data_IF_365872622414
#
_entry.id   IF_365872622414
#
_cell.length_a   1.000
_cell.length_b   1.000
_cell.length_c   1.000
_cell.angle_alpha   90.00
_cell.angle_beta   90.00
_cell.angle_gamma   90.00
#
_symmetry.space_group_name_H-M   'P 1'
#
loop_
_entity.id
_entity.type
_entity.pdbx_description
1 polymer ?
#
# COMPACT_ATOMS: atom_id res chain seq x y z
N UNK A 1 61.85 -13.88 15.27
CA UNK A 1 62.03 -13.61 13.82
C UNK A 1 61.28 -14.46 12.92
N UNK A 2 60.53 -14.18 12.11
CA UNK A 2 60.12 -12.60 11.45
C UNK A 2 58.52 -13.25 11.03
N UNK A 3 57.67 -12.77 11.83
CA UNK A 3 56.22 -12.19 11.44
C UNK A 3 56.28 -11.32 10.29
N UNK A 4 56.36 -11.44 8.78
CA UNK A 4 55.90 -10.96 7.70
C UNK A 4 55.86 -11.21 6.83
N UNK A 5 54.46 -11.48 5.88
CA UNK A 5 53.67 -11.94 4.70
C UNK A 5 52.10 -12.31 4.84
N UNK A 6 51.53 -11.23 5.79
CA UNK A 6 50.05 -11.11 5.39
C UNK A 6 49.29 -9.52 5.23
N UNK A 7 49.77 -8.67 4.17
CA UNK A 7 49.12 -7.61 4.06
C UNK A 7 49.26 -7.52 2.89
N UNK A 8 48.25 -7.61 1.78
CA UNK A 8 47.71 -7.00 0.69
C UNK A 8 46.35 -7.06 0.68
N UNK A 9 45.46 -6.22 0.30
CA UNK A 9 43.95 -6.66 -0.20
C UNK A 9 43.04 -6.24 1.31
N UNK A 10 42.94 -4.96 1.98
CA UNK A 10 42.08 -4.70 1.89
C UNK A 10 41.96 -3.26 1.73
N UNK A 11 41.51 -2.50 0.63
CA UNK A 11 41.01 -1.28 0.30
C UNK A 11 40.83 -1.61 -1.04
N UNK A 12 39.42 -1.10 -0.52
CA UNK A 12 38.71 -0.15 -2.12
C UNK A 12 37.03 -1.07 -2.07
N UNK A 13 36.62 -0.71 -0.77
CA UNK A 13 34.55 -0.47 -0.54
C UNK A 13 34.20 0.76 0.12
N UNK A 14 35.04 1.63 0.03
CA UNK A 14 34.11 3.13 0.98
C UNK A 14 34.40 4.20 0.14
N UNK A 15 33.52 4.19 -0.78
CA UNK A 15 33.06 5.62 -1.25
C UNK A 15 32.26 5.76 -2.15
N UNK A 16 30.79 5.80 -1.70
CA UNK A 16 29.43 5.70 -2.37
C UNK A 16 28.17 6.13 -1.55
N UNK A 17 28.11 6.55 0.27
CA UNK A 17 27.53 7.11 0.97
C UNK A 17 27.67 7.99 1.66
N UNK A 18 27.96 9.68 1.22
CA UNK A 18 28.19 10.60 1.74
C UNK A 18 27.58 12.25 0.63
N UNK A 19 26.85 11.82 0.27
CA UNK A 19 25.89 13.02 -0.53
C UNK A 19 24.82 13.18 -0.45
N UNK A 20 24.07 13.47 0.81
CA UNK A 20 22.39 13.89 0.99
C UNK A 20 22.36 13.80 2.29
N UNK A 21 23.37 14.74 3.24
CA UNK A 21 22.67 15.98 4.25
C UNK A 21 22.81 17.22 3.36
N UNK A 22 21.66 17.65 4.07
CA UNK A 22 20.81 19.14 3.39
C UNK A 22 21.45 20.14 4.13
N UNK A 23 21.84 21.14 3.10
CA UNK A 23 21.59 22.42 3.83
C UNK A 23 20.39 23.00 3.67
N UNK A 24 20.44 23.41 5.30
CA UNK A 24 19.49 24.17 6.06
C UNK A 24 19.57 25.73 5.48
N UNK A 25 18.39 26.54 4.66
CA UNK A 25 18.61 28.04 4.43
C UNK A 25 17.53 28.63 6.08
N UNK A 26 17.54 29.55 6.08
CA UNK A 26 17.13 30.28 7.45
C UNK A 26 15.57 30.92 6.71
N UNK A 27 15.05 31.16 8.05
CA UNK A 27 13.45 31.83 7.72
C UNK A 27 13.22 33.01 7.54
N UNK A 28 12.50 33.43 6.35
CA UNK A 28 11.88 35.01 6.14
C UNK A 28 10.40 35.09 6.72
N UNK A 29 10.67 35.89 7.26
CA UNK A 29 9.45 36.40 8.21
C UNK A 29 8.31 37.11 6.82
N UNK A 30 7.11 36.89 7.58
CA UNK A 30 5.94 38.23 6.51
C UNK A 30 5.59 38.25 7.85
N UNK A 31 5.51 39.70 7.72
CA UNK A 31 3.98 40.35 8.50
C UNK A 31 2.67 40.02 7.73
N UNK A 32 1.63 40.64 8.55
CA UNK A 32 -0.03 40.16 7.95
C UNK A 32 -0.05 40.98 7.14
N UNK A 33 -1.68 40.61 6.80
CA UNK A 33 -2.66 41.58 6.65
C UNK A 33 -3.84 41.07 7.18
N UNK A 34 -4.34 41.83 7.42
CA UNK A 34 -6.01 41.73 8.04
C UNK A 34 -7.53 41.95 6.73
N UNK A 35 -7.97 41.22 6.27
CA UNK A 35 -9.26 41.84 5.17
C UNK A 35 -10.40 41.53 5.86
N UNK A 36 -10.86 43.05 5.96
CA UNK A 36 -12.41 43.39 6.06
C UNK A 36 -13.17 43.39 5.50
N UNK A 37 -14.03 43.05 6.49
CA UNK A 37 -15.75 42.80 5.95
C UNK A 37 -16.27 43.51 5.67
N UNK A 38 -16.52 43.97 3.86
CA UNK A 38 -17.59 44.68 3.62
C UNK A 38 -18.57 44.21 3.26
N UNK A 39 -19.82 44.48 4.13
CA UNK A 39 -21.11 43.85 3.80
C UNK A 39 -21.64 45.14 3.19
N UNK A 40 -22.43 44.30 2.49
CA UNK A 40 -24.30 45.79 1.87
C UNK A 40 -24.56 46.14 0.30
N UNK A 41 -25.32 45.47 -0.10
CA UNK A 41 -25.87 45.89 -1.13
C UNK A 41 -26.97 44.71 -1.89
N UNK A 42 -28.18 45.37 -1.51
CA UNK A 42 -29.09 45.69 -1.87
C UNK A 42 -30.19 44.64 -3.05
N UNK A 43 -31.41 44.23 -2.41
CA UNK A 43 -32.14 43.46 -3.18
C UNK A 43 -33.40 43.98 -3.52
N UNK A 44 -33.48 44.42 -4.67
CA UNK A 44 -34.46 45.36 -5.50
C UNK A 44 -35.13 44.50 -6.90
N UNK A 45 -36.83 44.49 -6.25
CA UNK A 45 -37.20 43.61 -7.45
C UNK A 45 -37.21 44.15 -9.03
N UNK A 46 -36.65 43.09 -9.81
CA UNK A 46 -36.87 43.22 -11.11
C UNK A 46 -37.81 42.34 -11.97
N UNK A 47 -39.03 42.23 -12.50
CA UNK A 47 -40.03 41.02 -12.44
C UNK A 47 -39.75 41.55 -13.68
N UNK A 48 -39.61 40.00 -15.35
CA UNK A 48 -39.61 40.43 -16.49
C UNK A 48 -39.97 38.85 -16.72
N UNK A 49 -40.22 38.66 -18.05
CA UNK A 49 -41.81 37.77 -18.24
C UNK A 49 -41.03 36.18 -18.40
N UNK A 50 -42.47 35.99 -18.41
CA UNK A 50 -42.23 34.32 -18.73
C UNK A 50 -42.94 33.99 -20.27
N UNK A 51 -41.55 33.10 -20.51
CA UNK A 51 -40.96 32.48 -21.91
C UNK A 51 -41.68 31.01 -21.67
N UNK A 52 -42.37 30.82 -22.58
CA UNK A 52 -43.40 28.90 -22.65
C UNK A 52 -42.03 28.28 -22.99
N UNK A 53 -42.35 26.88 -22.00
CA UNK A 53 -41.17 26.31 -22.01
C UNK A 53 -41.27 25.53 -23.45
N UNK A 54 -39.85 25.05 -24.21
CA UNK A 54 -38.68 24.58 -24.88
C UNK A 54 -38.46 23.29 -24.40
N UNK A 55 -39.98 22.08 -25.52
CA UNK A 55 -39.23 20.95 -24.90
C UNK A 55 -37.89 20.83 -24.74
N UNK A 56 -37.17 20.75 -24.33
CA UNK A 56 -35.91 20.19 -23.47
C UNK A 56 -35.89 18.33 -23.63
N UNK A 57 -35.40 18.25 -24.71
CA UNK A 57 -35.34 16.27 -24.63
C UNK A 57 -34.62 16.34 -23.53
N UNK A 58 -35.42 15.17 -23.08
CA UNK A 58 -35.05 14.64 -21.84
C UNK A 58 -33.65 13.92 -22.31
N UNK A 59 -32.97 13.93 -21.53
CA UNK A 59 -31.76 12.68 -21.51
C UNK A 59 -32.32 11.83 -20.87
N UNK A 60 -32.26 10.31 -20.97
CA UNK A 60 -33.02 9.50 -20.49
C UNK A 60 -31.76 9.67 -18.82
N UNK A 61 -32.62 9.86 -17.55
CA UNK A 61 -31.64 10.19 -16.57
C UNK A 61 -31.16 8.22 -16.55
N UNK A 62 -29.99 8.00 -16.47
CA UNK A 62 -29.41 7.05 -16.47
C UNK A 62 -29.39 6.72 -14.69
N UNK A 63 -30.41 5.75 -14.73
CA UNK A 63 -30.42 5.11 -13.50
C UNK A 63 -29.10 4.96 -12.76
N UNK A 64 -29.23 5.69 -11.27
CA UNK A 64 -27.98 5.64 -10.46
C UNK A 64 -27.37 3.87 -10.29
N UNK A 65 -26.36 3.36 -10.59
CA UNK A 65 -26.39 2.04 -10.81
C UNK A 65 -26.37 1.80 -8.92
N UNK A 66 -27.40 0.81 -8.77
CA UNK A 66 -27.57 0.14 -7.06
C UNK A 66 -26.70 -1.27 -7.15
N UNK A 67 -26.81 -1.48 -5.41
CA UNK A 67 -26.20 -2.52 -4.94
C UNK A 67 -26.04 -3.42 -5.65
N UNK A 68 -25.37 -4.61 -5.99
CA UNK A 68 -25.39 -5.85 -6.38
C UNK A 68 -25.55 -5.70 -8.09
N UNK A 69 -25.88 -4.46 -8.46
CA UNK A 69 -25.82 -4.69 -10.02
C UNK A 69 -24.04 -5.50 -10.76
N UNK A 70 -24.83 -6.05 -12.14
CA UNK A 70 -23.03 -6.26 -12.46
C UNK A 70 -21.85 -4.87 -12.78
N UNK A 71 -20.73 -5.56 -12.52
CA UNK A 71 -20.07 -4.84 -12.04
C UNK A 71 -19.41 -4.36 -13.76
N UNK A 72 -19.03 -3.16 -13.88
CA UNK A 72 -18.62 -3.11 -15.38
C UNK A 72 -16.79 -3.88 -15.78
N UNK A 73 -16.99 -3.83 -17.16
CA UNK A 73 -15.87 -5.06 -17.51
C UNK A 73 -14.44 -4.40 -16.65
N UNK A 74 -13.52 -5.45 -16.45
CA UNK A 74 -12.17 -5.46 -16.10
C UNK A 74 -11.26 -4.14 -16.77
N UNK A 75 -11.70 -4.22 -18.18
CA UNK A 75 -10.68 -3.84 -18.87
C UNK A 75 -11.31 -2.23 -19.22
N UNK A 76 -12.32 -1.79 -19.12
CA UNK A 76 -13.07 -0.85 -18.86
C UNK A 76 -12.38 0.25 -18.52
N UNK A 77 -11.92 1.72 -19.17
CA UNK A 77 -11.40 2.77 -18.44
C UNK A 77 -11.92 3.73 -17.17
N UNK A 78 -11.15 3.78 -16.31
CA UNK A 78 -11.17 4.00 -15.38
C UNK A 78 -11.93 5.43 -15.45
N UNK A 79 -11.96 6.10 -15.79
CA UNK A 79 -12.34 7.38 -16.48
C UNK A 79 -14.25 7.71 -16.54
N UNK A 80 -14.17 6.28 -17.09
CA UNK A 80 -15.69 5.79 -17.67
C UNK A 80 -16.30 5.07 -16.69
N UNK A 81 -15.76 4.57 -15.56
CA UNK A 81 -16.66 3.72 -14.20
C UNK A 81 -16.27 4.44 -13.08
N UNK A 82 -15.00 5.43 -12.68
CA UNK A 82 -14.92 5.43 -11.03
C UNK A 82 -16.07 6.19 -10.64
N UNK A 83 -16.85 7.09 -11.26
CA UNK A 83 -18.02 7.39 -10.72
C UNK A 83 -19.50 6.59 -10.04
N UNK A 84 -19.84 5.80 -11.35
CA UNK A 84 -20.48 4.51 -10.43
C UNK A 84 -19.89 3.69 -9.76
N UNK A 85 -18.50 3.09 -9.60
CA UNK A 85 -18.10 2.97 -8.70
C UNK A 85 -17.83 3.06 -7.15
N UNK A 86 -17.12 4.40 -7.38
CA UNK A 86 -17.87 4.93 -5.92
C UNK A 86 -18.90 5.31 -4.97
N UNK A 87 -19.63 5.69 -6.33
CA UNK A 87 -21.12 5.30 -5.77
C UNK A 87 -21.78 4.44 -4.83
N UNK A 88 -21.52 3.31 -5.69
CA UNK A 88 -21.54 2.26 -5.10
C UNK A 88 -20.82 1.81 -4.05
N UNK A 89 -19.47 1.80 -4.07
CA UNK A 89 -18.60 1.52 -2.74
C UNK A 89 -18.88 2.52 -1.65
N UNK A 90 -19.63 3.58 -1.85
CA UNK A 90 -19.79 4.59 -0.87
C UNK A 90 -21.32 3.72 -0.52
N UNK A 91 -22.61 3.34 -1.17
CA UNK A 91 -23.59 2.21 -0.77
C UNK A 91 -22.84 1.33 -0.04
N UNK A 92 -21.83 0.67 0.47
CA UNK A 92 -21.46 -0.40 0.54
C UNK A 92 -21.16 -1.80 0.03
N UNK A 93 -21.29 -1.36 -1.32
CA UNK A 93 -21.19 -2.27 -2.05
C UNK A 93 -19.78 -2.92 -2.62
N UNK A 94 -19.23 -4.34 -1.09
CA UNK A 94 -17.92 -4.62 -1.56
C UNK A 94 -17.66 -5.12 -2.71
N UNK A 95 -18.00 -5.65 -3.59
CA UNK A 95 -17.45 -5.60 -5.17
C UNK A 95 -17.22 -4.79 -5.71
N UNK A 96 -17.76 -3.64 -5.74
CA UNK A 96 -17.76 -2.27 -6.44
C UNK A 96 -16.47 -1.47 -5.40
N UNK A 97 -16.08 -0.98 -4.27
CA UNK A 97 -15.38 -0.91 -3.51
C UNK A 97 -13.86 -2.27 -3.57
N UNK A 98 -14.19 -3.13 -3.92
CA UNK A 98 -13.14 -3.90 -4.23
C UNK A 98 -12.66 -3.80 -5.61
N UNK A 99 -13.26 -3.29 -6.49
CA UNK A 99 -13.08 -3.54 -7.75
C UNK A 99 -12.09 -1.89 -8.16
N UNK A 100 -13.07 -0.80 -7.70
CA UNK A 100 -12.81 0.92 -7.52
C UNK A 100 -11.35 0.62 -7.23
N UNK A 101 -10.89 0.23 -5.66
CA UNK A 101 -9.33 0.37 -5.55
C UNK A 101 -8.63 -0.04 -6.03
N UNK A 102 -8.61 -1.36 -6.87
CA UNK A 102 -7.53 -1.56 -7.55
C UNK A 102 -7.51 -1.85 -9.11
N UNK A 103 -8.05 -0.52 -9.58
CA UNK A 103 -8.52 0.10 -10.52
C UNK A 103 -7.80 1.56 -10.40
N UNK A 104 -8.05 2.30 -9.23
CA UNK A 104 -7.37 3.76 -8.97
C UNK A 104 -5.99 3.25 -8.44
N UNK A 105 -5.51 1.91 -7.80
CA UNK A 105 -4.36 1.45 -7.40
C UNK A 105 -3.17 1.57 -8.61
N UNK A 106 -3.77 0.44 -9.45
CA UNK A 106 -3.19 0.71 -10.95
C UNK A 106 -3.10 1.51 -11.81
N UNK A 107 -3.54 2.68 -11.33
CA UNK A 107 -3.24 4.39 -12.31
C UNK A 107 -2.26 4.68 -11.21
N UNK A 108 -2.63 4.88 -9.63
CA UNK A 108 -1.60 5.76 -9.22
C UNK A 108 0.08 5.02 -9.18
N UNK A 109 0.05 3.64 -9.20
CA UNK A 109 1.42 3.07 -9.52
C UNK A 109 1.63 3.18 -11.21
N UNK A 110 1.09 3.39 -12.30
CA UNK A 110 1.37 3.57 -13.56
C UNK A 110 2.29 4.89 -13.08
N UNK A 111 1.38 5.55 -12.86
CA UNK A 111 2.23 7.18 -12.61
C UNK A 111 3.33 7.16 -11.87
N UNK A 112 3.61 6.57 -11.14
CA UNK A 112 4.63 6.44 -10.36
C UNK A 112 5.76 5.29 -11.04
N UNK A 113 5.29 4.50 -11.67
CA UNK A 113 6.17 3.94 -12.84
C UNK A 113 6.85 4.67 -13.65
N UNK A 114 6.26 5.81 -14.41
CA UNK A 114 6.74 6.53 -15.09
C UNK A 114 7.70 7.25 -14.94
N UNK A 115 7.25 8.11 -13.60
CA UNK A 115 8.13 9.40 -13.03
C UNK A 115 9.42 8.03 -13.01
N UNK A 116 9.65 7.30 -12.10
CA UNK A 116 10.92 6.63 -12.35
C UNK A 116 11.69 5.71 -13.27
N UNK A 117 10.80 5.32 -14.63
CA UNK A 117 11.33 5.04 -15.54
C UNK A 117 12.13 5.91 -16.41
N UNK A 118 11.38 7.14 -16.23
CA UNK A 118 12.22 8.51 -17.26
C UNK A 118 13.50 8.51 -17.20
N UNK A 119 13.82 8.38 -15.91
CA UNK A 119 15.23 8.23 -14.89
C UNK A 119 15.86 7.12 -15.29
N UNK A 120 15.11 5.91 -15.70
CA UNK A 120 16.30 4.83 -15.54
C UNK A 120 16.14 4.31 -16.85
N UNK A 121 15.73 4.23 -18.17
CA UNK A 121 15.63 4.35 -19.17
C UNK A 121 17.40 5.09 -19.68
N UNK A 122 17.19 6.55 -19.21
CA UNK A 122 18.01 6.55 -19.92
C UNK A 122 19.43 6.42 -19.32
N UNK A 123 19.30 6.26 -18.05
CA UNK A 123 20.94 5.62 -17.18
C UNK A 123 21.17 4.03 -17.95
N UNK A 124 20.05 3.62 -18.57
CA UNK A 124 20.94 2.26 -18.64
C UNK A 124 20.93 1.85 -20.05
N UNK A 125 20.53 3.03 -21.21
CA UNK A 125 21.23 3.55 -22.43
C UNK A 125 21.87 3.88 -22.67
N UNK A 126 22.60 5.17 -21.78
CA UNK A 126 23.43 5.73 -21.72
C UNK A 126 24.84 5.32 -21.56
N UNK A 127 24.91 3.83 -20.81
CA UNK A 127 25.94 2.99 -20.50
C UNK A 127 26.81 2.22 -21.29
N UNK A 128 28.28 2.60 -21.61
CA UNK A 128 28.94 1.99 -22.41
C UNK A 128 29.47 0.87 -22.35
N UNK A 129 28.86 0.23 -23.40
CA UNK A 129 29.35 -1.65 -22.99
C UNK A 129 30.87 -1.73 -23.38
N UNK A 130 31.62 -1.09 -23.86
CA UNK A 130 32.74 -1.35 -24.20
C UNK A 130 33.93 -1.67 -23.01
N UNK A 131 34.66 -2.77 -22.90
CA UNK A 131 35.36 -2.99 -21.80
C UNK A 131 34.84 -3.72 -20.66
N UNK A 132 33.03 -4.05 -21.08
CA UNK A 132 32.10 -5.26 -20.15
C UNK A 132 33.08 -6.75 -20.63
N UNK A 133 33.20 -6.90 -19.59
CA UNK A 133 33.03 -8.95 -19.46
C UNK A 133 32.16 -9.40 -19.59
N UNK A 134 32.26 -10.66 -20.56
CA UNK A 134 31.06 -11.46 -20.75
C UNK A 134 30.18 -12.05 -19.80
N UNK A 135 30.52 -11.50 -18.46
CA UNK A 135 29.72 -11.54 -17.10
C UNK A 135 28.44 -10.41 -17.31
N UNK A 136 29.19 -9.13 -17.12
CA UNK A 136 28.70 -7.82 -17.20
C UNK A 136 27.94 -8.32 -18.60
N UNK A 137 27.96 -8.16 -19.60
CA UNK A 137 27.48 -8.06 -20.64
C UNK A 137 26.04 -9.05 -20.41
N UNK A 138 26.30 -10.09 -19.83
CA UNK A 138 25.02 -11.19 -19.58
C UNK A 138 24.23 -10.49 -18.63
N UNK A 139 24.55 -9.73 -17.36
CA UNK A 139 23.62 -8.65 -16.39
C UNK A 139 23.39 -7.60 -17.05
N UNK A 140 23.82 -7.20 -18.12
CA UNK A 140 23.22 -6.04 -18.73
C UNK A 140 21.87 -6.17 -19.57
N UNK A 141 21.95 -7.46 -20.41
CA UNK A 141 21.03 -7.95 -21.25
C UNK A 141 20.13 -8.49 -20.34
N UNK A 142 19.97 -8.59 -19.15
CA UNK A 142 18.83 -9.16 -18.08
C UNK A 142 18.11 -7.93 -17.54
N UNK A 143 19.12 -6.66 -17.22
CA UNK A 143 18.53 -5.55 -17.12
C UNK A 143 17.72 -4.75 -17.98
N UNK A 144 18.26 -4.94 -19.42
CA UNK A 144 17.44 -4.81 -20.86
C UNK A 144 15.92 -5.59 -20.96
N UNK A 145 16.37 -6.74 -20.78
CA UNK A 145 15.11 -7.67 -21.38
C UNK A 145 14.05 -7.04 -20.07
N UNK A 146 14.40 -7.16 -18.29
CA UNK A 146 13.80 -6.45 -17.63
C UNK A 146 12.75 -5.02 -17.36
N UNK A 147 13.48 -4.44 -18.11
CA UNK A 147 13.16 -2.71 -18.62
C UNK A 147 12.02 -3.06 -19.76
N UNK A 148 12.38 -3.70 -20.91
CA UNK A 148 11.72 -3.47 -21.83
C UNK A 148 9.71 -4.25 -21.16
N UNK A 149 10.06 -5.40 -20.44
CA UNK A 149 8.57 -6.19 -19.81
C UNK A 149 8.14 -5.09 -18.97
N UNK A 150 9.36 -4.59 -18.18
CA UNK A 150 8.74 -3.09 -17.64
C UNK A 150 7.72 -2.17 -18.27
N UNK A 151 8.03 -1.58 -19.33
CA UNK A 151 7.16 -0.64 -20.68
C UNK A 151 6.22 -1.48 -21.19
N UNK A 152 6.41 -2.81 -21.33
CA UNK A 152 5.40 -3.18 -22.04
C UNK A 152 3.62 -3.07 -21.05
N UNK A 153 4.33 -3.53 -19.70
CA UNK A 153 3.08 -3.41 -18.57
C UNK A 153 2.93 -1.93 -18.45
N UNK A 154 3.50 -1.17 -18.57
CA UNK A 154 3.34 0.55 -18.59
C UNK A 154 2.38 0.32 -19.91
N UNK A 155 2.67 0.10 -21.11
CA UNK A 155 1.78 0.43 -22.39
C UNK A 155 0.38 0.23 -22.19
N UNK A 156 0.72 -1.53 -21.40
CA UNK A 156 -1.10 -1.76 -21.26
C UNK A 156 -2.11 -1.16 -20.56
N UNK A 157 -1.05 -0.33 -19.48
CA UNK A 157 -2.30 0.46 -18.15
C UNK A 157 -2.34 1.51 -18.68
N UNK A 158 -1.86 1.81 -19.79
CA UNK A 158 -2.15 3.40 -20.17
C UNK A 158 -3.58 3.47 -20.52
N UNK A 159 -3.45 2.77 -21.61
CA UNK A 159 -5.33 2.72 -21.89
C UNK A 159 -6.46 2.89 -21.41
N UNK A 160 -5.83 2.14 -19.99
CA UNK A 160 -6.84 1.94 -18.69
C UNK A 160 -7.52 3.01 -17.57
N UNK A 161 -5.76 3.92 -17.60
CA UNK A 161 -5.76 5.13 -17.19
C UNK A 161 -5.60 6.35 -17.75
N UNK A 162 -6.24 6.20 -18.91
CA UNK A 162 -6.46 7.44 -19.92
C UNK A 162 -7.38 8.54 -19.07
N UNK A 163 -7.00 9.73 -19.20
CA UNK A 163 -7.81 10.73 -18.46
C UNK A 163 -7.78 10.55 -16.98
N UNK A 164 -7.32 9.67 -16.28
CA UNK A 164 -7.49 9.45 -14.73
C UNK A 164 -6.97 10.85 -14.05
N UNK A 165 -8.40 11.21 -13.50
CA UNK A 165 -7.53 12.89 -12.99
C UNK A 165 -6.51 12.82 -11.53
N UNK A 166 -5.90 13.59 -11.55
CA UNK A 166 -5.19 14.03 -10.38
C UNK A 166 -6.45 13.45 -8.96
N UNK A 167 -7.34 13.99 -8.95
CA UNK A 167 -8.29 13.84 -8.19
C UNK A 167 -8.78 12.22 -7.68
N UNK A 168 -8.94 11.86 -8.86
CA UNK A 168 -9.52 10.19 -8.45
C UNK A 168 -7.99 9.51 -7.87
N UNK A 169 -6.83 9.91 -8.44
CA UNK A 169 -5.99 9.09 -7.95
C UNK A 169 -5.46 9.34 -6.48
N UNK A 170 -6.09 10.64 -5.93
CA UNK A 170 -5.76 11.30 -4.55
C UNK A 170 -6.87 10.49 -3.94
N UNK A 171 -7.69 9.80 -4.37
CA UNK A 171 -8.63 9.24 -3.60
C UNK A 171 -8.53 7.82 -3.19
N UNK A 172 -7.33 7.31 -3.36
CA UNK A 172 -6.35 5.76 -3.06
C UNK A 172 -6.70 5.89 -2.11
N UNK A 173 -6.49 6.76 -1.29
CA UNK A 173 -6.26 6.27 0.40
C UNK A 173 -7.78 6.25 1.10
N UNK A 174 -8.47 6.83 1.06
CA UNK A 174 -10.18 6.37 1.63
C UNK A 174 -10.83 5.19 0.65
N UNK A 175 -10.36 5.00 -0.72
CA UNK A 175 -10.59 3.62 -1.30
C UNK A 175 -10.38 2.60 -0.54
N UNK A 176 -9.43 2.30 -0.21
CA UNK A 176 -8.46 1.15 0.26
C UNK A 176 -8.83 0.84 1.77
N UNK A 177 -9.22 1.91 2.64
CA UNK A 177 -9.73 1.91 3.59
C UNK A 177 -11.41 1.57 3.45
N UNK A 178 -12.15 1.85 2.35
CA UNK A 178 -13.33 1.77 2.52
C UNK A 178 -13.15 0.31 2.00
N UNK A 179 -12.65 -0.44 0.65
CA UNK A 179 -13.04 -1.85 0.42
C UNK A 179 -12.31 -2.72 1.92
N UNK A 180 -11.40 -2.30 2.03
CA UNK A 180 -10.78 -2.64 3.58
C UNK A 180 -12.43 -3.29 4.76
N UNK A 181 -12.48 -2.02 5.01
CA UNK A 181 -13.47 -2.48 5.80
C UNK A 181 -14.99 -3.20 5.01
N UNK A 182 -14.94 -3.09 4.23
CA UNK A 182 -16.33 -3.96 3.64
C UNK A 182 -15.62 -5.60 3.29
N UNK A 183 -14.56 -5.69 3.66
CA UNK A 183 -13.81 -7.11 3.51
C UNK A 183 -13.21 -7.74 2.87
N UNK A 184 -12.74 -6.55 1.78
CA UNK A 184 -11.35 -6.86 0.61
C UNK A 184 -10.36 -7.28 1.69
N UNK A 185 -9.68 -8.45 1.18
CA UNK A 185 -8.84 -8.71 2.37
C UNK A 185 -7.27 -8.22 1.73
N UNK A 186 -6.93 -7.99 0.30
CA UNK A 186 -6.09 -7.16 -0.32
C UNK A 186 -6.18 -5.58 0.64
N UNK A 187 -7.34 -5.26 0.31
CA UNK A 187 -7.20 -3.93 0.76
C UNK A 187 -6.73 -3.87 2.28
N UNK A 188 -7.32 -5.00 3.22
CA UNK A 188 -6.78 -4.84 4.56
C UNK A 188 -5.67 -4.91 4.91
N UNK A 189 -4.98 -6.56 4.03
CA UNK A 189 -3.39 -6.41 4.48
C UNK A 189 -2.59 -4.93 3.77
N UNK A 190 -3.31 -4.21 2.88
CA UNK A 190 -2.47 -3.08 2.71
C UNK A 190 -2.77 -2.06 3.54
N UNK A 191 -3.75 -1.77 3.96
CA UNK A 191 -4.29 -0.62 4.98
C UNK A 191 -3.58 -0.77 6.31
N UNK A 192 -3.55 -2.00 6.80
CA UNK A 192 -2.84 -2.40 7.75
C UNK A 192 -1.10 -2.36 8.09
N UNK A 193 -0.79 -2.62 6.76
CA UNK A 193 0.93 -2.67 6.76
C UNK A 193 1.21 -1.35 6.52
N UNK A 194 0.90 -0.20 5.51
CA UNK A 194 1.10 0.43 5.40
C UNK A 194 0.39 2.10 6.15
N UNK A 195 -0.39 2.09 6.59
CA UNK A 195 -0.95 2.65 7.66
C UNK A 195 -1.93 3.66 6.80
N UNK A 196 -2.37 4.75 6.87
CA UNK A 196 -3.51 5.59 5.91
C UNK A 196 -2.57 6.19 4.99
N UNK A 197 -1.39 5.67 4.31
CA UNK A 197 -0.80 5.54 3.06
C UNK A 197 -0.43 6.92 2.34
N UNK A 198 -0.11 7.92 3.63
CA UNK A 198 -0.04 9.81 3.29
C UNK A 198 1.19 9.75 3.09
N UNK A 199 2.09 10.48 2.47
CA UNK A 199 3.78 10.72 2.76
C UNK A 199 3.52 11.65 4.13
N UNK A 200 4.86 11.78 4.28
CA UNK A 200 5.29 12.59 5.37
C UNK A 200 4.71 13.92 5.60
N UNK A 201 4.70 14.77 3.96
CA UNK A 201 4.05 15.81 3.73
C UNK A 201 2.32 15.60 3.93
N UNK A 202 1.83 15.03 3.09
CA UNK A 202 0.47 14.90 3.72
C UNK A 202 -0.27 14.20 4.83
N UNK A 203 0.45 13.41 5.82
CA UNK A 203 0.09 13.48 7.46
C UNK A 203 0.25 14.60 7.65
N UNK A 204 1.12 15.77 7.49
CA UNK A 204 0.77 16.88 8.04
C UNK A 204 -0.73 17.82 7.71
N UNK A 205 -0.65 17.80 6.43
CA UNK A 205 -2.24 17.79 6.27
C UNK A 205 -3.58 17.30 6.69
N UNK A 206 -3.33 16.25 7.04
CA UNK A 206 -4.23 15.09 7.68
C UNK A 206 -3.93 14.37 8.77
N UNK A 207 -3.78 14.99 10.35
CA UNK A 207 -3.35 14.63 10.96
C UNK A 207 -4.52 13.49 12.13
N UNK A 208 -5.55 13.60 11.86
CA UNK A 208 -7.08 13.24 11.96
C UNK A 208 -6.77 11.51 10.93
N UNK A 209 -5.81 11.57 10.04
CA UNK A 209 -6.27 10.11 9.31
C UNK A 209 -5.29 8.91 10.17
N UNK A 210 -4.22 9.67 11.48
CA UNK A 210 -3.63 8.92 12.35
C UNK A 210 -4.64 7.95 13.36
N UNK A 211 -5.68 8.80 13.36
CA UNK A 211 -6.44 8.85 14.48
C UNK A 211 -7.99 7.56 14.10
N UNK A 212 -8.03 8.48 12.63
CA UNK A 212 -8.96 7.32 12.20
C UNK A 212 -8.23 5.54 11.93
N UNK A 213 -6.91 5.65 11.40
CA UNK A 213 -6.14 4.23 11.12
C UNK A 213 -5.75 3.75 12.44
N UNK A 214 -5.55 4.31 13.37
CA UNK A 214 -5.70 3.66 15.05
C UNK A 214 -7.04 3.15 14.97
N UNK A 215 -8.23 3.81 14.69
CA UNK A 215 -9.60 3.02 15.36
C UNK A 215 -9.57 2.08 14.22
N UNK A 216 -9.58 2.22 13.21
CA UNK A 216 -10.22 1.63 12.44
C UNK A 216 -9.15 -0.16 12.10
N UNK A 217 -7.61 0.01 12.35
CA UNK A 217 -6.67 -1.08 12.38
C UNK A 217 -7.14 -2.15 13.28
N UNK A 218 -7.56 -1.59 14.34
CA UNK A 218 -8.06 -2.75 15.30
C UNK A 218 -9.18 -3.44 15.30
N UNK A 219 -10.34 -3.02 14.71
CA UNK A 219 -10.99 -3.61 13.87
C UNK A 219 -11.15 -4.21 12.96
N UNK A 220 -10.18 -4.39 11.68
CA UNK A 220 -9.08 -4.83 10.65
C UNK A 220 -8.71 -6.29 11.46
N UNK A 221 -7.99 -5.76 12.51
CA UNK A 221 -7.42 -7.08 12.50
C UNK A 221 -8.28 -8.09 13.14
N UNK A 222 -9.20 -7.73 14.29
CA UNK A 222 -10.40 -8.79 14.57
C UNK A 222 -11.38 -9.21 13.25
N UNK A 223 -11.40 -8.49 12.07
CA UNK A 223 -12.17 -9.09 11.16
C UNK A 223 -11.48 -10.26 10.19
N UNK A 224 -10.33 -9.89 10.59
CA UNK A 224 -8.74 -10.36 9.51
C UNK A 224 -8.10 -11.82 10.01
N UNK A 225 -8.44 -11.96 11.38
CA UNK A 225 -8.31 -12.88 12.11
C UNK A 225 -10.09 -14.15 11.93
N UNK A 226 -10.85 -13.47 12.30
CA UNK A 226 -12.06 -14.51 12.08
C UNK A 226 -12.33 -14.79 10.64
N UNK A 227 -11.96 -13.96 9.59
CA UNK A 227 -11.74 -14.53 8.22
C UNK A 227 -10.63 -15.18 8.15
N UNK A 228 -9.92 -15.94 9.10
CA UNK A 228 -8.56 -16.84 8.56
C UNK A 228 -7.43 -16.13 7.80
N UNK A 229 -7.46 -14.53 7.98
CA UNK A 229 -6.14 -14.52 6.92
C UNK A 229 -5.07 -14.39 7.42
N UNK A 230 -4.31 -15.16 6.39
CA UNK A 230 -2.74 -15.66 6.87
C UNK A 230 -1.86 -14.26 6.72
N UNK A 231 -2.24 -13.26 5.69
CA UNK A 231 -1.48 -12.23 5.51
C UNK A 231 -1.71 -11.09 7.19
N UNK A 232 -2.91 -11.24 7.71
CA UNK A 232 -3.04 -10.82 9.27
C UNK A 232 -1.97 -10.69 10.24
N UNK A 233 -1.80 -12.28 10.31
CA UNK A 233 -1.31 -12.77 11.43
C UNK A 233 0.43 -12.57 10.71
N UNK A 234 0.77 -12.64 9.61
CA UNK A 234 1.89 -12.44 8.46
C UNK A 234 2.38 -10.96 9.62
N UNK A 235 1.56 -10.00 9.87
CA UNK A 235 1.56 -8.36 9.77
C UNK A 235 1.33 -8.46 11.57
N UNK A 236 0.67 -9.39 12.11
CA UNK A 236 0.81 -9.16 12.97
C UNK A 236 2.42 -9.45 14.10
N UNK A 237 2.72 -10.55 13.69
CA UNK A 237 3.99 -11.39 14.46
C UNK A 237 5.32 -10.43 13.75
N UNK A 238 5.22 -9.81 12.33
CA UNK A 238 6.30 -8.32 12.74
C UNK A 238 5.96 -7.08 13.31
N UNK A 239 4.96 -7.02 13.64
CA UNK A 239 4.11 -5.67 14.47
C UNK A 239 4.55 -6.09 15.97
N UNK A 240 4.14 -6.90 16.36
CA UNK A 240 4.90 -7.45 18.18
C UNK A 240 6.27 -7.65 18.05
N UNK A 241 6.77 -7.99 16.96
CA UNK A 241 8.51 -8.12 17.00
C UNK A 241 9.06 -6.83 18.01
N UNK A 242 10.05 -7.25 18.85
CA UNK A 242 10.97 -6.41 19.77
C UNK A 242 11.32 -5.50 18.74
N UNK A 243 11.50 -3.93 18.62
CA UNK A 243 12.05 -2.98 17.94
C UNK A 243 11.31 -2.84 16.70
N UNK A 244 10.46 -3.49 16.35
CA UNK A 244 9.09 -2.91 15.17
C UNK A 244 9.19 -1.53 15.31
N UNK A 245 9.37 -0.85 13.57
CA UNK A 245 8.84 0.21 13.36
C UNK A 245 7.75 0.19 12.13
N UNK A 246 7.04 1.44 12.43
CA UNK A 246 5.70 1.56 11.21
C UNK A 246 4.56 1.72 12.56
N UNK A 247 3.70 1.78 11.57
CA UNK A 247 2.00 2.81 12.63
C UNK A 247 1.38 1.20 12.90
N UNK A 248 1.73 0.47 12.43
CA UNK A 248 0.87 -1.33 12.56
C UNK A 248 1.56 -1.47 14.26
N UNK A 249 3.00 -1.01 14.35
CA UNK A 249 3.35 -1.94 15.50
C UNK A 249 3.09 -0.70 16.83
N UNK A 250 3.40 0.89 16.39
CA UNK A 250 2.24 1.86 17.28
C UNK A 250 1.01 1.78 17.78
N UNK A 251 -0.20 1.05 17.22
CA UNK A 251 -0.90 0.72 17.17
C UNK A 251 -1.44 -0.70 18.37
N UNK A 252 -0.73 -1.72 18.13
CA UNK A 252 -0.41 -2.68 18.69
C UNK A 252 0.21 -2.91 19.88
N UNK A 253 1.53 -2.44 20.23
CA UNK A 253 2.52 -2.11 21.19
C UNK A 253 3.40 -3.44 20.73
N UNK A 254 4.69 -3.36 22.14
CA UNK A 254 4.94 -4.39 22.30
C UNK A 254 4.93 -5.18 22.96
N UNK A 255 4.49 -6.20 23.06
CA UNK A 255 4.00 -7.36 23.51
C UNK A 255 4.67 -8.47 22.88
N UNK A 256 5.92 -9.39 23.85
CA UNK A 256 6.76 -10.52 23.64
C UNK A 256 5.62 -12.20 23.56
N UNK A 257 4.51 -11.78 23.97
CA UNK A 257 3.95 -13.13 24.20
C UNK A 257 2.97 -12.78 22.98
N UNK A 258 2.76 -12.23 22.25
CA UNK A 258 1.58 -11.97 21.06
C UNK A 258 2.74 -11.86 19.90
N UNK A 259 3.69 -11.19 20.12
CA UNK A 259 4.66 -11.98 18.84
C UNK A 259 4.91 -13.23 18.97
N UNK A 260 5.18 -14.07 20.06
CA UNK A 260 5.28 -15.37 20.14
C UNK A 260 4.16 -15.98 19.46
N UNK A 261 2.90 -16.06 19.49
CA UNK A 261 1.12 -16.02 19.92
C UNK A 261 1.26 -16.59 18.02
N UNK A 262 1.85 -15.22 17.58
CA UNK A 262 1.09 -15.30 16.29
C UNK A 262 2.25 -16.24 15.36
N UNK A 263 3.74 -16.22 15.06
CA UNK A 263 4.97 -16.33 15.27
C UNK A 263 4.57 -17.70 15.18
N UNK A 264 4.36 -18.63 16.63
CA UNK A 264 3.85 -19.88 16.58
C UNK A 264 2.05 -20.29 15.99
N UNK A 265 1.06 -18.95 15.92
CA UNK A 265 -0.03 -19.82 14.29
C UNK A 265 0.84 -19.56 13.09
N UNK A 266 1.22 -18.81 12.97
CA UNK A 266 1.99 -19.02 11.40
C UNK A 266 2.81 -19.82 10.86
N UNK A 267 3.95 -20.40 11.74
CA UNK A 267 4.47 -21.86 11.76
C UNK A 267 3.75 -22.95 11.85
N UNK A 268 2.81 -22.88 12.20
CA UNK A 268 1.64 -24.34 12.41
C UNK A 268 0.68 -24.38 10.66
N UNK A 269 0.71 -23.27 10.26
CA UNK A 269 0.17 -23.15 9.25
C UNK A 269 1.41 -23.09 7.62
N UNK A 270 2.39 -22.99 8.24
CA UNK A 270 4.09 -22.89 7.09
C UNK A 270 3.93 -24.20 6.32
N UNK A 271 4.59 -24.17 5.27
CA UNK A 271 4.73 -25.69 4.30
C UNK A 271 6.56 -25.64 4.77
N UNK A 272 6.58 -27.14 4.49
CA UNK A 272 8.17 -27.31 5.07
C UNK A 272 9.25 -27.00 4.97
N UNK A 273 9.46 -26.23 3.72
CA UNK A 273 10.56 -25.17 3.54
C UNK A 273 11.06 -24.29 4.24
N UNK A 274 9.42 -23.55 4.92
CA UNK A 274 10.03 -22.50 5.82
C UNK A 274 9.88 -22.92 7.00
N UNK A 275 9.47 -23.78 7.69
CA UNK A 275 9.40 -24.46 9.04
C UNK A 275 11.02 -24.47 9.56
N UNK A 276 12.30 -24.73 9.62
CA UNK A 276 13.26 -24.73 9.73
C UNK A 276 13.50 -22.85 10.27
N UNK A 277 13.41 -22.54 9.38
CA UNK A 277 13.56 -20.86 9.86
C UNK A 277 12.36 -20.21 10.85
N UNK A 278 11.33 -20.86 10.92
CA UNK A 278 10.36 -20.23 11.77
C UNK A 278 10.86 -21.10 13.26
N UNK A 279 11.05 -22.25 13.30
CA UNK A 279 11.36 -22.56 14.52
C UNK A 279 12.27 -22.13 15.32
N UNK A 280 13.90 -21.15 14.21
CA UNK A 280 14.49 -20.50 15.33
C UNK A 280 14.16 -19.24 15.36
N UNK A 281 13.22 -18.59 14.67
CA UNK A 281 12.24 -17.65 15.46
C UNK A 281 11.43 -17.67 16.66
N UNK A 282 11.03 -18.62 16.29
CA UNK A 282 10.38 -19.31 17.73
C UNK A 282 11.34 -19.59 18.90
N UNK A 283 11.97 -20.26 18.98
CA UNK A 283 13.46 -20.49 19.51
C UNK A 283 13.79 -19.22 20.53
N UNK A 284 14.08 -17.99 19.81
CA UNK A 284 14.56 -16.81 20.09
C UNK A 284 13.58 -16.04 20.62
N UNK A 285 12.32 -16.03 19.98
CA UNK A 285 11.16 -15.28 20.63
C UNK A 285 10.94 -16.07 22.23
N UNK A 286 10.70 -17.46 22.02
CA UNK A 286 10.43 -18.25 23.70
C UNK A 286 11.62 -17.97 24.81
N UNK A 287 12.88 -17.58 24.20
CA UNK A 287 13.69 -17.05 25.78
C UNK A 287 13.58 -16.46 26.31
N UNK A 288 12.57 -15.22 25.92
CA UNK A 288 12.14 -14.10 26.89
C UNK A 288 10.93 -14.42 27.45
N UNK A 289 10.38 -15.60 27.63
CA UNK A 289 9.12 -16.20 28.14
C UNK A 289 8.88 -16.98 29.04
N UNK A 290 8.23 -16.89 29.84
CA UNK A 290 7.71 -17.88 31.26
C UNK A 290 7.26 -19.23 30.05
N UNK A 291 7.59 -20.11 31.00
CA UNK A 291 7.11 -21.81 30.36
C UNK A 291 5.83 -21.34 30.47
N UNK A 292 4.79 -20.99 31.00
CA UNK A 292 3.95 -20.76 31.47
C UNK A 292 2.93 -19.65 30.39
N UNK A 293 3.13 -18.78 29.55
CA UNK A 293 3.36 -18.04 28.94
C UNK A 293 3.67 -18.85 27.56
N UNK A 294 4.50 -19.26 27.47
CA UNK A 294 5.04 -20.38 25.83
C UNK A 294 3.64 -20.91 25.85
N UNK A 295 3.35 -22.09 27.13
CA UNK A 295 2.40 -23.46 26.87
C UNK A 295 0.82 -22.65 26.55
N UNK A 296 0.63 -21.38 26.93
CA UNK A 296 -0.51 -20.76 27.30
C UNK A 296 -1.02 -20.25 25.34
N UNK A 297 0.37 -19.55 24.77
CA UNK A 297 0.72 -18.98 23.76
C UNK A 297 0.34 -20.33 22.40
N UNK A 298 1.04 -21.59 23.12
CA UNK A 298 1.13 -22.79 22.27
C UNK A 298 -0.62 -23.72 21.94
N UNK A 299 -1.08 -23.35 23.01
CA UNK A 299 -2.75 -23.18 22.80
C UNK A 299 -3.31 -22.56 22.20
N UNK A 300 -3.18 -21.41 22.62
CA UNK A 300 -3.78 -20.39 21.55
C UNK A 300 -4.00 -20.54 20.00
N UNK A 301 -2.51 -21.01 19.46
CA UNK A 301 -1.96 -21.07 18.42
C UNK A 301 -2.95 -22.44 17.62
N UNK A 302 -2.73 -23.69 18.49
CA UNK A 302 -3.46 -24.76 18.06
C UNK A 302 -4.84 -24.32 18.01
N UNK A 303 -5.60 -23.91 18.95
CA UNK A 303 -6.69 -23.77 18.96
C UNK A 303 -7.59 -22.92 17.64
N UNK A 304 -6.43 -22.01 17.71
CA UNK A 304 -6.95 -20.95 16.48
C UNK A 304 -6.82 -21.30 14.83
N UNK A 305 -5.99 -22.29 14.62
CA UNK A 305 -5.23 -22.82 13.93
C UNK A 305 -6.78 -22.94 13.07
N UNK A 306 -7.78 -23.81 13.33
CA UNK A 306 -8.91 -24.51 12.85
C UNK A 306 -9.99 -23.13 12.22
N UNK A 307 -9.43 -22.12 12.51
CA UNK A 307 -10.32 -20.89 11.50
C UNK A 307 -9.54 -20.54 10.07
N UNK A 308 -7.85 -21.16 10.12
CA UNK A 308 -7.50 -20.61 8.87
C UNK A 308 -7.69 -21.49 7.83
N UNK A 309 -7.83 -21.67 6.40
CA UNK A 309 -7.55 -22.36 5.53
C UNK A 309 -6.27 -21.97 4.75
N UNK A 310 -5.90 -23.15 3.97
CA UNK A 310 -5.04 -23.39 3.40
C UNK A 310 -3.51 -23.04 4.14
N UNK A 311 -2.10 -23.16 3.27
CA UNK A 311 -0.97 -22.84 3.80
C UNK A 311 -0.83 -21.08 4.08
N UNK A 312 0.27 -20.94 5.51
CA UNK A 312 -0.14 -19.67 5.44
C UNK A 312 1.37 -19.28 5.01
N UNK A 313 2.24 -19.71 4.18
CA UNK A 313 3.64 -18.87 3.00
C UNK A 313 2.93 -19.32 1.98
N UNK A 314 1.48 -19.87 1.77
CA UNK A 314 1.06 -19.82 0.38
C UNK A 314 0.16 -18.40 0.42
N UNK A 315 -0.28 -17.62 1.30
CA UNK A 315 -0.87 -16.61 1.82
C UNK A 315 0.06 -15.49 1.71
N UNK A 316 1.13 -15.64 1.91
CA UNK A 316 2.20 -14.70 2.43
C UNK A 316 3.68 -15.43 1.70
N UNK A 317 3.78 -15.41 0.08
CA UNK A 317 5.12 -15.99 -0.35
C UNK A 317 6.34 -15.04 -0.06
N UNK A 318 7.52 -15.71 -0.42
CA UNK A 318 8.14 -14.80 -0.37
C UNK A 318 8.81 -13.73 -0.83
N UNK A 319 8.87 -12.18 -0.28
CA UNK A 319 8.76 -11.44 -1.32
C UNK A 319 7.50 -10.93 -1.24
N UNK A 320 6.44 -11.07 -0.80
CA UNK A 320 5.10 -10.66 -0.84
C UNK A 320 5.19 -9.31 -0.26
N UNK A 321 4.60 -8.46 -0.72
CA UNK A 321 4.09 -6.87 -0.32
C UNK A 321 2.62 -6.98 -0.24
N UNK A 322 2.07 -6.14 1.57
CA UNK A 322 0.52 -5.60 1.82
C UNK A 322 0.13 -5.16 0.52
N UNK A 323 0.63 -4.41 0.13
CA UNK A 323 -0.07 -3.27 -1.15
C UNK A 323 0.50 -3.76 -2.90
N UNK A 324 0.85 -5.29 -2.79
CA UNK A 324 1.37 -4.96 -3.93
C UNK A 324 0.44 -6.38 -4.49
N UNK A 325 -0.76 -5.75 -5.25
CA UNK A 325 -2.01 -6.01 -6.25
C UNK A 325 -1.50 -6.98 -6.83
N UNK A 326 -2.04 -8.49 -6.94
CA UNK A 326 -1.67 -9.03 -8.76
C UNK A 326 -3.12 -8.23 -9.62
N UNK A 327 -2.90 -8.07 -10.18
CA UNK A 327 -3.70 -7.67 -11.38
C UNK A 327 -3.67 -8.63 -12.20
N UNK A 328 -4.98 -9.29 -11.55
CA UNK A 328 -6.09 -9.81 -12.45
C UNK A 328 -6.91 -9.51 -13.65
#
# INVERSE_FOLDING_TARGET
MKQRDVLVIAAIFVAGIAFLVGRSSAPSQRDGMSIEVTSGHDLRSAVEPVNPPSEKSVKPAVLAPKRGDPLPPSNAPLRDTFAGLQARANAGDAAAASRLFRDVNRCSRLRGSEWKNSGASDDLTSKKTEGMTPEQLRTYQILLDAMELRQQGVRESQNFCDDASQAMLDSLVPNIAQAARLGDEDARACYLGRGPLYDSRSLIDHPDALQTYRSDAKSMIDAGLAAGDWRVVDLLQQAYEPGAQGLLAGVVGTDPVQHYRYLKLYRLGAEQHRVAQLDRQIAAAAANLTPAQVAEADEWAQSNLQNFRGPSTAGTPQGWEACAFAGN
#
